data_IF_228484172267
#
_entry.id   IF_228484172267
#
_cell.length_a   1.000
_cell.length_b   1.000
_cell.length_c   1.000
_cell.angle_alpha   90.00
_cell.angle_beta   90.00
_cell.angle_gamma   90.00
#
_symmetry.space_group_name_H-M   'P 1'
#
loop_
_entity.id
_entity.type
_entity.pdbx_description
1 polymer ?
#
# COMPACT_ATOMS: atom_id res chain seq x y z
N UNK A 1 -19.50 -20.54 46.99
CA UNK A 1 -18.46 -19.03 46.62
C UNK A 1 -17.32 -19.54 46.27
N UNK A 2 -16.80 -19.90 45.02
CA UNK A 2 -15.62 -20.18 44.60
C UNK A 2 -15.70 -19.85 42.61
N UNK A 3 -15.95 -18.37 42.46
CA UNK A 3 -16.16 -17.83 40.50
C UNK A 3 -14.48 -18.03 40.60
N UNK A 4 -14.08 -17.32 39.35
CA UNK A 4 -13.53 -16.94 38.83
C UNK A 4 -11.87 -17.99 38.40
N UNK A 5 -11.65 -18.42 37.15
CA UNK A 5 -10.82 -18.06 36.14
C UNK A 5 -11.49 -19.21 34.70
N UNK A 6 -12.67 -18.45 34.45
CA UNK A 6 -12.40 -18.68 32.82
C UNK A 6 -11.74 -17.67 32.03
N UNK A 7 -10.01 -17.76 32.14
CA UNK A 7 -9.46 -17.01 31.49
C UNK A 7 -9.70 -17.16 29.96
N UNK A 8 -11.06 -16.81 29.76
CA UNK A 8 -11.21 -16.46 27.84
C UNK A 8 -10.16 -15.54 27.65
N UNK A 9 -9.36 -15.89 27.50
CA UNK A 9 -8.09 -15.68 26.30
C UNK A 9 -9.06 -14.99 24.95
N UNK A 10 -10.17 -13.84 25.14
CA UNK A 10 -10.79 -13.46 23.81
C UNK A 10 -9.12 -13.10 22.79
N UNK A 11 -8.53 -13.70 22.13
CA UNK A 11 -7.82 -13.26 21.23
C UNK A 11 -9.21 -11.96 20.25
N UNK A 12 -8.56 -11.16 21.10
CA UNK A 12 -8.90 -9.63 19.87
C UNK A 12 -8.03 -9.82 18.66
N UNK A 13 -7.99 -10.98 18.31
CA UNK A 13 -6.84 -11.34 16.92
C UNK A 13 -7.94 -9.84 15.71
N UNK A 14 -7.48 -8.82 16.02
CA UNK A 14 -8.05 -7.29 15.13
C UNK A 14 -7.08 -8.14 13.25
N UNK A 15 -8.76 -8.46 12.43
CA UNK A 15 -8.37 -8.51 11.38
C UNK A 15 -7.63 -7.75 10.49
N UNK A 16 -6.20 -8.37 10.45
CA UNK A 16 -5.32 -7.98 9.38
C UNK A 16 -5.80 -7.11 8.36
N UNK A 17 -6.09 -5.88 8.49
CA UNK A 17 -6.87 -4.85 7.10
C UNK A 17 -6.16 -3.91 6.48
N UNK A 18 -6.20 -3.72 5.67
CA UNK A 18 -5.51 -2.68 4.69
C UNK A 18 -6.90 -2.40 3.80
N UNK A 19 -6.92 -1.02 4.17
CA UNK A 19 -8.16 -0.42 3.28
C UNK A 19 -7.52 0.68 2.29
N UNK A 20 -8.24 0.69 0.99
CA UNK A 20 -7.57 2.10 0.14
C UNK A 20 -8.71 2.83 -0.42
N UNK A 21 -9.17 3.35 -0.87
CA UNK A 21 -9.80 4.56 -1.96
C UNK A 21 -9.68 3.57 -3.06
N UNK A 22 -11.46 3.03 -2.84
CA UNK A 22 -12.45 1.92 -3.65
C UNK A 22 -12.52 1.70 -5.20
N UNK A 23 -12.45 3.20 -5.46
CA UNK A 23 -12.70 4.14 -7.08
C UNK A 23 -12.85 5.48 -7.28
N UNK A 24 -12.05 5.89 -8.10
CA UNK A 24 -11.89 7.47 -8.52
C UNK A 24 -12.34 7.49 -9.74
N UNK A 25 -12.93 8.51 -9.98
CA UNK A 25 -13.17 9.23 -11.53
C UNK A 25 -12.98 10.75 -11.26
N UNK A 26 -12.07 10.92 -12.48
CA UNK A 26 -11.43 12.02 -12.24
C UNK A 26 -10.94 12.71 -13.77
N UNK A 27 -11.04 14.14 -14.22
CA UNK A 27 -11.20 14.42 -15.42
C UNK A 27 -9.32 14.23 -16.01
N UNK A 28 -9.51 14.11 -16.94
CA UNK A 28 -7.76 14.50 -17.26
C UNK A 28 -7.62 16.20 -17.35
N UNK A 29 -6.29 16.31 -16.65
CA UNK A 29 -5.21 17.44 -16.31
C UNK A 29 -5.86 17.59 -14.99
N UNK A 30 -6.75 17.33 -14.18
CA UNK A 30 -6.82 17.05 -12.64
C UNK A 30 -5.88 16.66 -11.86
N UNK A 31 -5.83 16.71 -10.57
CA UNK A 31 -5.17 15.81 -9.60
C UNK A 31 -5.79 14.96 -9.30
N UNK A 32 -5.89 13.74 -8.64
CA UNK A 32 -5.67 12.63 -8.34
C UNK A 32 -5.04 12.16 -6.55
N UNK A 33 -5.71 11.42 -5.68
CA UNK A 33 -5.03 11.18 -4.55
C UNK A 33 -5.62 10.01 -4.26
N UNK A 34 -4.77 8.83 -3.74
CA UNK A 34 -5.18 7.43 -3.71
C UNK A 34 -4.93 7.17 -2.30
N UNK A 35 -5.49 6.90 -0.90
CA UNK A 35 -5.21 6.74 0.40
C UNK A 35 -5.11 5.22 0.47
N UNK A 36 -4.29 4.64 1.03
CA UNK A 36 -4.01 3.77 1.83
C UNK A 36 -3.75 3.49 3.60
N UNK A 37 -4.61 2.63 4.15
CA UNK A 37 -4.77 2.51 5.67
C UNK A 37 -4.34 0.89 5.76
N UNK A 38 -3.35 0.99 6.69
CA UNK A 38 -3.10 -0.33 7.46
C UNK A 38 -3.16 -0.51 8.79
N UNK A 39 -3.67 -1.83 9.79
CA UNK A 39 -3.83 -1.57 10.99
C UNK A 39 -2.90 -3.06 11.66
N UNK A 40 -2.01 -3.30 10.97
CA UNK A 40 -0.86 -4.42 10.88
C UNK A 40 0.32 -3.93 11.69
N UNK A 41 0.46 -2.60 12.18
CA UNK A 41 1.80 -2.15 12.61
C UNK A 41 3.03 -3.18 11.13
N UNK A 42 2.80 -2.69 10.23
CA UNK A 42 3.48 -3.56 9.33
C UNK A 42 4.61 -1.79 8.87
N UNK A 43 5.86 -2.28 8.41
CA UNK A 43 6.96 -1.65 8.42
C UNK A 43 6.68 -0.95 7.12
N UNK A 44 6.47 -1.84 5.72
CA UNK A 44 6.58 -1.60 4.60
C UNK A 44 5.11 -1.32 4.02
N UNK A 45 5.24 -0.51 3.46
CA UNK A 45 4.14 -0.39 2.38
C UNK A 45 4.33 -0.19 0.79
N UNK A 46 3.30 -0.37 0.22
CA UNK A 46 3.65 -0.65 -1.67
C UNK A 46 2.26 -0.02 -2.27
N UNK A 47 2.79 0.47 -3.22
CA UNK A 47 1.33 0.61 -3.85
C UNK A 47 1.67 0.40 -5.78
N UNK A 48 0.86 -0.38 -6.49
CA UNK A 48 1.07 -1.41 -7.24
C UNK A 48 0.36 -0.58 -8.11
N UNK A 49 0.62 -0.63 -9.88
CA UNK A 49 -0.08 -0.39 -11.28
C UNK A 49 -0.40 -1.75 -11.37
N UNK A 50 -1.93 -1.89 -11.97
CA UNK A 50 -2.72 -3.00 -13.03
C UNK A 50 -3.16 -2.35 -14.33
N UNK A 51 -2.67 -2.38 -14.88
CA UNK A 51 -3.59 -2.32 -16.14
C UNK A 51 -3.69 -3.50 -17.04
N UNK A 52 -4.79 -3.21 -18.11
CA UNK A 52 -5.75 -4.76 -18.17
C UNK A 52 -4.95 -5.61 -18.77
N UNK A 53 -4.68 -6.40 -18.75
CA UNK A 53 -3.59 -7.68 -19.37
C UNK A 53 -1.94 -7.55 -18.91
N UNK A 54 -1.60 -6.67 -18.13
CA UNK A 54 -0.53 -6.74 -17.26
C UNK A 54 -0.41 -6.92 -16.46
N UNK A 55 1.05 -7.89 -15.76
CA UNK A 55 1.65 -7.95 -14.45
C UNK A 55 1.28 -6.48 -13.67
N UNK A 56 1.73 -6.65 -12.41
CA UNK A 56 1.66 -6.06 -11.03
C UNK A 56 2.93 -5.25 -11.43
N UNK A 57 2.81 -3.95 -11.43
CA UNK A 57 4.17 -2.75 -11.82
C UNK A 57 4.16 -1.91 -10.28
N UNK A 58 5.46 -2.04 -9.77
CA UNK A 58 5.55 -1.49 -8.49
C UNK A 58 5.79 0.16 -8.63
N UNK A 59 4.66 0.80 -8.46
CA UNK A 59 4.94 2.33 -8.21
C UNK A 59 6.03 3.36 -6.98
N UNK A 60 5.60 2.47 -5.79
CA UNK A 60 6.62 3.12 -4.91
C UNK A 60 6.59 2.07 -3.94
N UNK A 61 7.38 1.86 -2.86
CA UNK A 61 7.68 1.49 -2.05
C UNK A 61 8.04 2.25 -0.82
N UNK A 62 7.65 1.89 0.39
CA UNK A 62 8.31 2.80 1.90
C UNK A 62 7.76 1.91 2.96
N UNK A 63 9.58 1.97 3.18
CA UNK A 63 9.67 1.13 4.28
C UNK A 63 9.54 1.51 6.06
N UNK A 64 8.95 2.97 5.96
CA UNK A 64 8.26 3.26 7.25
C UNK A 64 8.02 5.00 7.13
N UNK A 65 7.82 5.88 8.21
CA UNK A 65 7.06 7.28 7.65
C UNK A 65 8.31 7.69 7.02
N UNK A 66 7.88 8.58 5.84
CA UNK A 66 8.86 9.50 5.17
C UNK A 66 10.14 8.96 4.59
N UNK A 67 10.01 7.35 4.55
CA UNK A 67 10.69 6.26 4.12
C UNK A 67 10.46 5.79 2.42
N UNK A 68 9.99 6.95 1.62
CA UNK A 68 9.69 6.01 0.11
C UNK A 68 10.77 6.09 -0.47
N UNK A 69 10.35 5.11 -1.34
CA UNK A 69 11.25 4.61 -2.45
C UNK A 69 10.93 4.34 -4.11
N UNK A 70 10.91 4.98 -4.74
CA UNK A 70 10.56 4.83 -6.55
C UNK A 70 10.82 3.04 -6.80
N UNK A 71 9.56 2.86 -7.32
CA UNK A 71 9.79 1.59 -7.93
C UNK A 71 9.98 1.56 -9.23
N UNK A 72 9.28 0.45 -10.22
CA UNK A 72 9.80 0.28 -11.32
C UNK A 72 9.08 1.32 -12.31
N UNK A 73 7.75 2.43 -12.26
CA UNK A 73 6.65 2.75 -12.71
C UNK A 73 6.75 4.59 -12.15
N UNK A 74 7.73 5.18 -11.45
CA UNK A 74 7.48 6.17 -10.47
C UNK A 74 6.75 7.54 -10.96
N UNK A 75 7.35 7.48 -12.48
CA UNK A 75 7.14 8.66 -13.47
C UNK A 75 5.22 9.24 -14.05
N UNK A 76 5.04 10.23 -13.12
CA UNK A 76 3.56 10.92 -12.76
C UNK A 76 3.35 10.94 -12.05
N UNK A 77 3.50 10.09 -10.96
CA UNK A 77 3.54 10.02 -9.65
C UNK A 77 4.31 10.88 -7.95
N UNK A 78 3.70 10.78 -7.10
CA UNK A 78 4.10 11.34 -6.18
C UNK A 78 3.71 10.49 -4.97
N UNK A 79 4.66 9.87 -4.09
CA UNK A 79 3.88 8.92 -2.54
C UNK A 79 4.77 9.89 -1.55
N UNK A 80 3.86 9.60 -0.78
CA UNK A 80 4.26 10.23 0.90
C UNK A 80 3.46 9.29 2.01
N UNK A 81 4.20 9.17 2.90
CA UNK A 81 3.93 8.17 3.89
C UNK A 81 4.19 9.05 5.44
N UNK A 82 2.87 9.48 5.84
CA UNK A 82 3.49 10.63 7.04
C UNK A 82 3.74 9.83 8.50
N UNK A 83 3.05 8.49 8.42
CA UNK A 83 3.37 7.90 9.94
C UNK A 83 3.04 6.59 9.27
N UNK A 84 3.27 5.27 10.17
CA UNK A 84 3.17 3.38 9.72
C UNK A 84 2.24 3.39 9.02
N UNK A 85 0.98 4.06 9.62
CA UNK A 85 -0.61 3.77 9.42
C UNK A 85 -1.25 4.17 7.59
N UNK A 86 -0.74 4.80 7.48
CA UNK A 86 -0.98 5.95 5.87
C UNK A 86 0.14 5.81 4.92
N UNK A 87 -0.30 5.50 4.10
CA UNK A 87 0.37 5.83 2.62
C UNK A 87 -1.01 5.88 1.38
N UNK A 88 -0.38 7.73 0.69
CA UNK A 88 -0.61 8.50 -0.07
C UNK A 88 -0.06 8.65 -1.20
N UNK A 89 -0.70 8.30 -2.20
CA UNK A 89 -0.32 8.08 -3.68
C UNK A 89 -0.80 9.45 -4.41
N UNK A 90 -0.23 10.39 -5.24
CA UNK A 90 -0.36 11.43 -5.74
C UNK A 90 -0.27 11.19 -7.20
N UNK A 91 -1.44 11.62 -8.08
CA UNK A 91 -1.12 11.34 -9.38
C UNK A 91 -1.17 13.24 -9.97
N UNK A 92 -0.28 13.51 -9.95
CA UNK A 92 -0.86 14.65 -10.83
C UNK A 92 -0.64 15.11 -12.30
N UNK A 93 -1.71 16.17 -12.83
CA UNK A 93 -2.10 16.10 -14.19
C UNK A 93 -2.69 14.72 -14.88
N UNK A 94 -3.73 14.06 -14.55
CA UNK A 94 -3.87 12.77 -14.48
C UNK A 94 -4.37 13.11 -16.15
N UNK A 95 -4.30 11.40 -17.05
CA UNK A 95 -4.17 11.03 -18.28
C UNK A 95 -4.81 9.83 -18.56
N UNK A 96 -4.99 9.73 -19.96
CA UNK A 96 -5.92 7.91 -20.09
C UNK A 96 -5.11 7.13 -19.82
N UNK A 97 -3.66 7.26 -19.68
CA UNK A 97 -2.56 6.24 -19.67
C UNK A 97 -2.55 5.67 -17.90
N UNK A 98 -3.21 6.61 -16.97
CA UNK A 98 -3.32 6.48 -15.81
C UNK A 98 -4.81 5.39 -15.02
N UNK A 99 -5.68 5.57 -16.13
CA UNK A 99 -6.40 4.34 -16.51
C UNK A 99 -6.26 2.91 -16.12
N UNK A 100 -6.72 2.59 -14.32
CA UNK A 100 -6.11 1.44 -13.97
C UNK A 100 -6.77 0.65 -13.24
N UNK A 101 -6.73 -0.56 -12.23
CA UNK A 101 -6.62 -1.38 -11.08
C UNK A 101 -5.20 -0.60 -10.25
N UNK A 102 -5.26 0.15 -8.98
CA UNK A 102 -4.33 0.23 -8.36
C UNK A 102 -4.56 -0.44 -6.62
N UNK A 103 -3.57 -1.29 -6.54
CA UNK A 103 -3.43 -1.78 -5.29
C UNK A 103 -2.39 -1.39 -4.54
N UNK A 104 -2.70 -1.44 -2.77
CA UNK A 104 -1.91 -0.95 -2.25
C UNK A 104 -1.89 -2.69 -1.20
N UNK A 105 -0.57 -2.99 -1.23
CA UNK A 105 -0.21 -3.76 0.12
C UNK A 105 0.76 -3.36 1.38
N UNK A 106 0.88 -4.24 2.02
CA UNK A 106 1.64 -3.80 3.16
C UNK A 106 2.46 -5.36 3.95
N UNK A 107 3.86 -5.18 4.61
CA UNK A 107 4.28 -6.35 5.05
C UNK A 107 5.48 -6.10 6.08
N UNK A 108 5.58 -6.47 6.94
CA UNK A 108 6.14 -6.62 8.43
C UNK A 108 7.81 -6.78 8.25
N UNK A 109 8.25 -6.80 6.91
CA UNK A 109 10.04 -7.36 6.79
C UNK A 109 10.29 -6.63 5.68
N UNK A 110 11.45 -6.41 6.14
CA UNK A 110 12.62 -5.46 5.15
C UNK A 110 13.32 -6.17 4.16
N UNK A 111 13.15 -7.78 4.18
CA UNK A 111 14.26 -8.42 3.53
C UNK A 111 14.17 -9.63 2.24
N UNK A 112 12.21 -10.13 2.26
CA UNK A 112 12.28 -10.73 1.06
C UNK A 112 11.93 -10.83 -0.39
N UNK A 113 11.54 -9.34 -0.97
CA UNK A 113 10.91 -8.96 -1.76
C UNK A 113 12.65 -8.44 -2.46
N UNK A 114 13.74 -8.47 -2.05
CA UNK A 114 14.93 -7.53 -2.70
C UNK A 114 15.51 -9.00 -3.45
N UNK A 115 15.54 -10.28 -2.38
CA UNK A 115 15.82 -11.35 -2.75
C UNK A 115 15.06 -12.14 -3.81
N UNK A 116 14.16 -12.06 -3.84
CA UNK A 116 12.81 -12.77 -4.85
C UNK A 116 13.17 -11.74 -5.90
N UNK A 117 13.18 -10.51 -6.43
CA UNK A 117 13.76 -9.36 -7.32
C UNK A 117 14.97 -9.81 -7.98
N UNK A 118 15.65 -10.25 -6.94
CA UNK A 118 17.37 -10.96 -7.29
C UNK A 118 17.58 -12.23 -8.03
N UNK A 119 16.57 -12.90 -7.64
CA UNK A 119 16.69 -14.09 -8.43
C UNK A 119 15.75 -14.27 -9.84
N UNK A 120 15.09 -13.30 -10.07
CA UNK A 120 14.45 -13.48 -11.37
C UNK A 120 15.09 -12.33 -12.47
N UNK A 121 16.30 -11.99 -12.01
CA UNK A 121 17.42 -11.41 -13.09
C UNK A 121 18.20 -12.24 -13.82
#
# INVERSE_FOLDING_TARGET
MWTVLCVAMYFFGTRAEITQTSSLVVREDENATLKCSQNNGHSSMYWYLQQPGKALQLIYISYGANQEQEGDIPAGFQAHRPNQAEFYLDILSVKLNHSAVYLCASSLDTTLQSYLLSLHK
#
